data_IF_930463378117
#
_entry.id   IF_930463378117
#
_cell.length_a   1.000
_cell.length_b   1.000
_cell.length_c   1.000
_cell.angle_alpha   90.00
_cell.angle_beta   90.00
_cell.angle_gamma   90.00
#
_symmetry.space_group_name_H-M   'P 1'
#
loop_
_entity.id
_entity.type
_entity.pdbx_description
1 polymer ?
#
# COMPACT_ATOMS: atom_id res chain seq x y z
N UNK A 1 -16.66 47.28 -30.03
CA UNK A 1 -17.72 46.15 -29.59
C UNK A 1 -16.91 44.81 -30.06
N UNK A 2 -16.62 43.95 -29.05
CA UNK A 2 -15.92 43.12 -28.89
C UNK A 2 -16.63 41.62 -29.28
N UNK A 3 -16.90 40.42 -30.10
CA UNK A 3 -17.37 39.57 -30.38
C UNK A 3 -17.01 38.77 -29.37
N UNK A 4 -18.19 37.60 -28.44
CA UNK A 4 -17.57 37.33 -27.18
C UNK A 4 -18.04 36.10 -28.52
N UNK A 5 -16.50 35.05 -27.19
CA UNK A 5 -16.07 33.92 -28.21
C UNK A 5 -17.05 33.10 -27.62
N UNK A 6 -18.21 32.58 -28.12
CA UNK A 6 -19.14 31.51 -27.58
C UNK A 6 -18.68 30.35 -27.56
N UNK A 7 -17.74 29.78 -28.21
CA UNK A 7 -16.57 29.00 -28.01
C UNK A 7 -16.04 27.77 -26.60
N UNK A 8 -15.84 29.09 -25.81
CA UNK A 8 -15.29 28.63 -24.65
C UNK A 8 -16.10 28.23 -23.56
N UNK A 9 -17.54 28.85 -23.73
CA UNK A 9 -18.51 28.19 -22.89
C UNK A 9 -19.23 27.10 -22.89
N UNK A 10 -19.47 26.92 -24.24
CA UNK A 10 -20.39 24.91 -24.64
C UNK A 10 -19.30 24.16 -23.89
N UNK A 11 -17.69 24.46 -24.45
CA UNK A 11 -16.95 23.07 -23.64
C UNK A 11 -17.27 23.18 -22.26
N UNK A 12 -17.28 24.71 -21.47
CA UNK A 12 -17.22 23.79 -20.09
C UNK A 12 -18.50 23.34 -19.95
N UNK A 13 -19.65 23.87 -20.26
CA UNK A 13 -20.67 23.06 -20.03
C UNK A 13 -20.93 21.48 -20.39
N UNK A 14 -20.25 20.86 -20.91
CA UNK A 14 -19.86 19.77 -21.80
C UNK A 14 -19.01 18.71 -20.65
N UNK A 15 -18.19 19.55 -20.27
CA UNK A 15 -17.24 18.74 -18.91
C UNK A 15 -17.81 18.65 -17.60
N UNK A 16 -18.65 20.18 -17.32
CA UNK A 16 -19.93 20.00 -16.37
C UNK A 16 -20.50 18.97 -16.23
N UNK A 17 -21.15 18.69 -17.30
CA UNK A 17 -22.41 17.83 -17.43
C UNK A 17 -21.76 16.11 -17.31
N UNK A 18 -20.64 15.86 -18.17
CA UNK A 18 -20.20 15.01 -17.99
C UNK A 18 -19.63 14.19 -16.49
N UNK A 19 -19.09 14.97 -15.26
CA UNK A 19 -18.91 15.37 -14.15
C UNK A 19 -20.38 14.75 -13.56
N UNK A 20 -21.01 15.65 -13.61
CA UNK A 20 -22.54 15.64 -13.28
C UNK A 20 -23.28 14.16 -13.07
N UNK A 21 -22.77 14.14 -14.41
CA UNK A 21 -23.38 12.08 -14.81
C UNK A 21 -22.71 11.10 -13.89
N UNK A 22 -21.07 11.48 -13.86
CA UNK A 22 -20.47 10.45 -13.30
C UNK A 22 -20.82 10.10 -11.97
N UNK A 23 -21.18 11.34 -11.44
CA UNK A 23 -21.67 11.81 -9.72
C UNK A 23 -23.64 11.06 -10.08
N UNK A 24 -23.90 11.44 -10.63
CA UNK A 24 -25.01 10.52 -10.64
C UNK A 24 -24.89 8.99 -10.42
N UNK A 25 -24.05 8.50 -11.28
CA UNK A 25 -24.20 7.02 -11.39
C UNK A 25 -23.18 6.23 -10.60
N UNK A 26 -22.72 7.04 -9.73
CA UNK A 26 -22.08 6.40 -8.40
C UNK A 26 -23.04 6.64 -7.34
N UNK A 27 -23.82 7.89 -7.26
CA UNK A 27 -24.61 7.96 -5.99
C UNK A 27 -25.83 6.89 -6.31
N UNK A 28 -26.18 6.52 -7.44
CA UNK A 28 -27.11 5.49 -8.01
C UNK A 28 -26.87 4.01 -7.67
N UNK A 29 -25.84 4.12 -7.79
CA UNK A 29 -24.93 2.76 -7.39
C UNK A 29 -24.77 2.43 -5.67
N UNK A 30 -25.09 3.78 -5.16
CA UNK A 30 -24.93 3.61 -3.29
C UNK A 30 -26.35 3.12 -3.18
N UNK A 31 -27.33 3.49 -3.65
CA UNK A 31 -29.11 3.49 -3.11
C UNK A 31 -29.49 1.86 -3.90
N UNK A 32 -28.82 1.53 -4.59
CA UNK A 32 -29.27 -0.15 -5.27
C UNK A 32 -28.64 -1.14 -4.24
N UNK A 33 -28.17 -0.78 -3.33
CA UNK A 33 -27.45 -1.83 -2.39
C UNK A 33 -28.20 -2.89 -1.90
N UNK A 34 -29.03 -3.52 -2.56
CA UNK A 34 -30.06 -4.55 -1.61
C UNK A 34 -28.48 -5.42 -0.90
N UNK A 35 -29.24 -6.16 0.22
CA UNK A 35 -28.39 -6.91 1.10
C UNK A 35 -27.40 -7.56 0.11
N UNK A 36 -26.36 -8.20 -0.54
CA UNK A 36 -26.06 -9.13 -1.03
C UNK A 36 -25.68 -10.07 0.19
N UNK A 37 -25.49 -11.14 0.06
CA UNK A 37 -25.29 -12.08 1.20
C UNK A 37 -23.31 -11.90 1.62
N UNK A 38 -23.22 -11.17 2.54
CA UNK A 38 -22.08 -10.47 2.38
C UNK A 38 -21.28 -11.99 2.89
N UNK A 39 -20.02 -12.31 1.43
CA UNK A 39 -19.41 -13.04 2.20
C UNK A 39 -18.68 -13.05 3.43
N UNK A 40 -18.70 -13.89 4.36
CA UNK A 40 -18.20 -13.85 5.46
C UNK A 40 -19.38 -13.33 7.00
N UNK A 41 -20.48 -12.94 6.59
CA UNK A 41 -21.85 -12.74 7.45
C UNK A 41 -22.54 -14.34 7.81
N UNK A 42 -21.83 -14.92 8.84
CA UNK A 42 -22.81 -15.73 9.58
C UNK A 42 -23.55 -15.37 10.47
N UNK A 43 -25.12 -15.52 10.97
CA UNK A 43 -25.51 -15.72 11.59
C UNK A 43 -25.75 -15.35 13.12
N UNK A 44 -25.00 -17.07 12.87
CA UNK A 44 -24.85 -17.72 14.20
C UNK A 44 -23.50 -17.89 14.68
N UNK A 45 -22.76 -16.60 14.49
CA UNK A 45 -21.26 -15.80 14.79
C UNK A 45 -21.58 -15.42 16.06
N UNK A 46 -21.05 -15.22 17.53
CA UNK A 46 -21.87 -14.93 18.60
C UNK A 46 -21.31 -13.73 18.58
N UNK A 47 -22.43 -13.06 18.90
CA UNK A 47 -21.85 -11.45 19.29
C UNK A 47 -22.42 -11.19 21.04
N UNK A 48 -22.21 -9.95 21.47
CA UNK A 48 -22.78 -9.32 22.62
C UNK A 48 -24.14 -8.67 22.33
N UNK A 49 -24.56 -7.76 23.23
CA UNK A 49 -25.41 -7.60 23.50
C UNK A 49 -25.83 -6.10 22.22
N UNK A 50 -24.44 -5.63 21.96
CA UNK A 50 -24.46 -4.28 21.00
C UNK A 50 -24.37 -4.96 19.72
N UNK A 51 -24.35 -5.78 19.19
CA UNK A 51 -23.93 -6.80 17.90
C UNK A 51 -22.17 -6.17 17.75
N UNK A 52 -21.45 -6.36 18.16
CA UNK A 52 -20.29 -6.04 18.41
C UNK A 52 -19.60 -7.98 18.36
N UNK A 53 -18.25 -8.30 17.48
CA UNK A 53 -18.02 -9.51 17.99
C UNK A 53 -17.65 -10.34 19.18
N UNK A 54 -18.28 -11.03 19.68
CA UNK A 54 -17.46 -10.88 20.74
C UNK A 54 -15.64 -12.02 20.92
N UNK A 55 -15.23 -12.27 21.30
CA UNK A 55 -13.77 -12.42 21.62
C UNK A 55 -13.58 -14.24 21.40
N UNK A 56 -14.95 -14.56 21.32
CA UNK A 56 -15.11 -16.57 21.42
C UNK A 56 -15.23 -16.20 19.74
N UNK A 57 -15.14 -15.10 18.70
CA UNK A 57 -15.88 -15.71 17.51
C UNK A 57 -14.60 -15.42 16.80
N UNK A 58 -13.40 -14.86 17.47
CA UNK A 58 -11.97 -14.54 16.86
C UNK A 58 -11.13 -15.67 17.45
N UNK A 59 -11.48 -16.83 18.12
CA UNK A 59 -10.85 -17.66 18.40
C UNK A 59 -11.10 -18.81 17.45
N UNK A 60 -12.36 -18.82 16.93
CA UNK A 60 -12.26 -20.21 15.75
C UNK A 60 -11.65 -19.97 14.40
N UNK A 61 -11.29 -18.90 14.20
CA UNK A 61 -10.42 -18.22 12.86
C UNK A 61 -9.09 -18.59 13.48
N UNK A 62 -8.46 -19.08 14.61
CA UNK A 62 -7.01 -19.37 15.43
C UNK A 62 -6.15 -20.51 13.90
N UNK A 63 -6.87 -20.54 12.71
CA UNK A 63 -6.10 -21.47 11.95
C UNK A 63 -5.45 -20.22 10.63
N UNK A 64 -5.74 -19.05 10.55
CA UNK A 64 -5.12 -18.20 10.30
C UNK A 64 -4.90 -16.87 11.23
N UNK A 65 -4.77 -16.71 12.30
CA UNK A 65 -4.66 -16.12 13.46
C UNK A 65 -3.04 -16.60 14.34
N UNK A 66 -2.86 -17.90 14.37
CA UNK A 66 -1.96 -18.59 14.96
C UNK A 66 -0.52 -17.72 14.44
N UNK A 67 -0.24 -17.79 13.20
CA UNK A 67 1.13 -17.01 12.66
C UNK A 67 1.03 -15.93 12.93
N UNK A 68 0.54 -14.85 13.27
CA UNK A 68 0.45 -13.49 13.43
C UNK A 68 1.24 -13.29 15.18
N UNK A 69 1.49 -13.76 15.31
CA UNK A 69 2.40 -13.73 17.41
C UNK A 69 2.27 -12.16 17.02
N UNK A 70 1.75 -11.72 17.75
CA UNK A 70 2.62 -9.74 18.80
C UNK A 70 3.66 -10.10 18.52
N UNK A 71 4.77 -10.10 17.88
CA UNK A 71 6.18 -10.80 18.64
C UNK A 71 6.62 -9.77 19.75
N UNK A 72 7.02 -10.01 20.65
CA UNK A 72 7.21 -8.91 21.72
C UNK A 72 8.28 -8.08 21.37
N UNK A 73 7.90 -6.88 21.64
CA UNK A 73 8.75 -5.36 21.69
C UNK A 73 10.27 -6.29 22.40
N UNK A 74 11.37 -6.70 21.65
CA UNK A 74 12.55 -7.26 21.79
C UNK A 74 13.07 -5.87 22.26
N UNK A 75 13.61 -4.99 23.18
CA UNK A 75 14.53 -3.84 24.01
C UNK A 75 15.79 -3.69 22.70
N UNK A 76 15.88 -4.65 22.44
CA UNK A 76 17.61 -4.14 22.07
C UNK A 76 17.34 -5.33 20.20
N UNK A 77 16.33 -5.70 19.81
CA UNK A 77 16.26 -5.57 18.71
C UNK A 77 16.28 -4.29 17.60
N UNK A 78 17.32 -4.13 16.79
CA UNK A 78 17.24 -3.16 16.03
C UNK A 78 16.09 -3.67 15.11
N UNK A 79 14.52 -2.78 15.39
CA UNK A 79 13.93 -2.77 14.48
C UNK A 79 14.06 -1.61 13.44
N UNK A 80 14.24 -2.25 12.25
CA UNK A 80 14.85 -1.63 11.10
C UNK A 80 13.71 -0.30 11.07
N UNK A 81 14.52 1.01 10.89
CA UNK A 81 13.68 2.28 11.04
C UNK A 81 13.03 2.65 9.76
N UNK A 82 12.47 1.76 9.77
CA UNK A 82 11.25 1.95 8.50
C UNK A 82 11.13 0.71 7.76
N UNK A 83 9.70 0.52 7.25
CA UNK A 83 9.64 -0.04 6.03
C UNK A 83 10.29 0.16 4.89
N UNK A 84 11.24 -1.26 4.22
CA UNK A 84 11.80 -0.54 2.73
C UNK A 84 11.35 -0.86 1.78
N UNK A 85 11.66 -0.24 0.71
CA UNK A 85 10.96 0.30 -0.49
C UNK A 85 11.35 -0.76 -1.27
N UNK A 86 12.20 -1.73 -1.50
CA UNK A 86 12.41 -2.96 -2.03
C UNK A 86 12.64 -3.68 -0.69
N UNK A 87 11.86 -4.77 -0.37
CA UNK A 87 11.74 -5.65 0.77
C UNK A 87 13.40 -6.35 0.94
N UNK A 88 13.61 -7.40 2.06
CA UNK A 88 15.00 -8.20 1.92
C UNK A 88 13.91 -9.69 1.47
N UNK A 89 13.04 -10.32 1.52
CA UNK A 89 12.54 -10.94 0.55
C UNK A 89 12.96 -11.18 -0.87
N UNK A 90 12.83 -9.84 -1.32
CA UNK A 90 13.59 -9.64 -2.60
C UNK A 90 14.61 -9.49 -2.75
N UNK A 91 15.10 -8.93 -2.02
CA UNK A 91 17.05 -8.86 -2.03
C UNK A 91 17.85 -9.86 -1.56
N UNK A 92 17.44 -11.08 -0.95
CA UNK A 92 17.74 -12.00 -0.34
C UNK A 92 17.24 -13.31 -1.61
N UNK A 93 15.84 -13.27 -2.18
CA UNK A 93 15.62 -13.96 -3.80
C UNK A 93 16.86 -14.65 -4.41
N UNK A 94 17.26 -16.21 -4.18
CA UNK A 94 18.42 -16.65 -4.75
C UNK A 94 18.16 -16.64 -6.66
N UNK A 95 17.18 -15.91 -6.99
CA UNK A 95 16.84 -15.42 -8.13
C UNK A 95 17.72 -14.21 -8.42
N UNK A 96 18.06 -13.42 -7.94
CA UNK A 96 18.75 -12.10 -7.83
C UNK A 96 19.96 -11.88 -6.71
N UNK A 97 21.12 -12.02 -7.75
CA UNK A 97 22.14 -11.60 -6.86
C UNK A 97 22.79 -10.56 -7.02
N UNK A 98 22.72 -9.23 -6.39
CA UNK A 98 22.91 -8.38 -6.32
C UNK A 98 24.40 -7.38 -6.27
N UNK A 99 24.82 -6.73 -6.70
CA UNK A 99 25.74 -6.10 -5.90
C UNK A 99 25.87 -5.28 -4.79
N UNK A 100 27.39 -5.52 -3.96
CA UNK A 100 27.30 -4.81 -2.82
C UNK A 100 26.73 -3.38 -2.59
N UNK A 101 27.02 -2.76 -3.79
CA UNK A 101 26.34 -1.52 -4.13
C UNK A 101 25.29 -1.28 -3.70
N UNK A 102 24.20 -1.77 -5.07
CA UNK A 102 22.81 -2.32 -5.23
C UNK A 102 22.05 -2.65 -3.49
N UNK A 103 22.60 -3.61 -3.38
CA UNK A 103 22.30 -4.08 -2.08
C UNK A 103 22.10 -2.93 -0.73
N UNK A 104 23.34 -2.27 -0.36
CA UNK A 104 23.31 -0.89 0.15
C UNK A 104 22.40 0.15 0.18
N UNK A 105 22.04 0.28 -1.46
CA UNK A 105 20.91 1.23 -1.64
C UNK A 105 19.88 0.63 -1.20
N UNK A 106 18.79 -0.63 -1.17
CA UNK A 106 17.94 -0.86 -1.35
C UNK A 106 17.98 -0.76 0.75
N UNK A 107 19.01 -1.39 1.00
CA UNK A 107 18.98 -1.08 2.75
C UNK A 107 18.97 -0.19 3.52
N UNK A 108 19.39 1.30 3.09
CA UNK A 108 19.49 2.08 3.49
C UNK A 108 17.75 2.86 2.86
N UNK A 109 17.33 2.59 2.02
CA UNK A 109 15.98 2.93 0.99
C UNK A 109 15.02 2.45 2.14
N UNK A 110 14.72 3.30 2.81
CA UNK A 110 13.21 3.34 3.85
C UNK A 110 11.96 4.14 3.78
N UNK A 111 10.96 3.65 4.02
CA UNK A 111 10.13 4.75 4.35
C UNK A 111 10.15 6.21 5.93
N UNK A 112 11.20 5.32 6.25
CA UNK A 112 11.63 6.00 7.94
C UNK A 112 10.85 5.61 8.55
N UNK A 113 11.28 5.99 10.39
CA UNK A 113 10.71 5.17 11.23
C UNK A 113 9.03 5.53 11.24
N UNK A 114 8.71 3.92 11.52
CA UNK A 114 7.27 3.62 11.39
C UNK A 114 7.29 3.85 13.47
N UNK A 115 6.51 4.64 13.18
CA UNK A 115 5.92 4.22 14.85
C UNK A 115 4.75 3.77 15.45
N UNK A 116 4.62 3.15 14.50
CA UNK A 116 2.78 2.19 14.49
C UNK A 116 3.86 0.50 14.42
N UNK A 117 4.03 -0.22 15.37
CA UNK A 117 4.76 -1.76 14.87
C UNK A 117 4.04 -2.69 14.00
N UNK A 118 2.82 -2.60 13.71
CA UNK A 118 1.50 -3.56 13.74
C UNK A 118 1.41 -2.50 11.87
N UNK A 119 2.17 -1.61 11.76
CA UNK A 119 2.27 -1.23 10.07
C UNK A 119 3.39 -2.64 9.54
N UNK A 120 4.22 -3.49 9.88
CA UNK A 120 5.29 -3.66 9.73
C UNK A 120 4.32 -5.36 9.51
N UNK A 121 3.24 -5.85 9.71
CA UNK A 121 3.25 -6.96 9.56
C UNK A 121 2.70 -7.89 8.38
N UNK A 122 3.26 -9.05 8.46
CA UNK A 122 3.22 -10.20 7.07
C UNK A 122 1.95 -10.17 7.05
N UNK A 123 1.19 -9.63 6.92
CA UNK A 123 -0.22 -9.34 6.41
C UNK A 123 -0.29 -9.83 4.37
N UNK A 124 -1.52 -10.46 4.22
CA UNK A 124 -2.19 -10.33 2.50
C UNK A 124 -1.40 -9.38 1.71
N UNK A 125 -1.72 -7.75 2.10
CA UNK A 125 -1.12 -7.24 1.43
C UNK A 125 0.11 -6.96 1.66
N UNK A 126 0.98 -7.35 2.00
CA UNK A 126 2.29 -7.18 2.25
C UNK A 126 2.91 -8.36 1.10
N UNK A 127 2.24 -9.51 0.74
CA UNK A 127 2.54 -10.32 -0.09
C UNK A 127 2.41 -10.20 -1.12
N UNK A 128 1.11 -9.28 -1.49
CA UNK A 128 0.73 -8.70 -2.97
C UNK A 128 1.50 -7.33 -3.11
N UNK A 129 2.11 -6.33 -2.40
CA UNK A 129 2.99 -5.93 -2.72
C UNK A 129 4.94 -6.54 -2.60
N UNK A 130 4.87 -7.08 -2.17
CA UNK A 130 6.15 -7.76 -2.87
C UNK A 130 6.40 -8.49 -3.52
N UNK A 131 5.47 -8.94 -4.14
CA UNK A 131 4.68 -9.84 -5.67
C UNK A 131 4.99 -8.81 -6.74
N UNK A 132 4.41 -7.64 -6.46
CA UNK A 132 4.32 -6.33 -7.29
C UNK A 132 5.92 -5.84 -7.76
N UNK A 133 6.54 -5.36 -6.35
CA UNK A 133 7.68 -5.12 -6.80
C UNK A 133 8.44 -5.81 -7.28
N UNK A 134 8.77 -7.35 -6.84
CA UNK A 134 9.43 -7.70 -7.62
C UNK A 134 8.82 -8.19 -9.08
N UNK A 135 7.68 -8.19 -9.40
CA UNK A 135 7.49 -7.91 -11.11
C UNK A 135 8.08 -6.73 -11.51
N UNK A 136 7.90 -5.46 -11.09
CA UNK A 136 9.00 -4.55 -11.13
C UNK A 136 10.16 -4.59 -11.35
N UNK A 137 10.90 -5.02 -10.76
CA UNK A 137 12.10 -5.38 -10.89
C UNK A 137 12.24 -5.93 -11.70
N UNK A 138 11.52 -7.13 -11.85
CA UNK A 138 12.05 -7.76 -13.00
C UNK A 138 11.74 -6.95 -14.69
N UNK A 139 10.69 -6.54 -14.74
CA UNK A 139 10.85 -5.13 -15.92
C UNK A 139 11.68 -4.27 -15.91
N UNK A 140 11.99 -3.74 -14.90
CA UNK A 140 13.22 -2.91 -14.86
C UNK A 140 14.23 -3.08 -15.34
N UNK A 141 14.60 -4.61 -14.80
CA UNK A 141 16.24 -5.19 -15.43
C UNK A 141 16.24 -5.37 -16.64
N UNK A 142 14.89 -5.66 -17.36
CA UNK A 142 14.59 -6.21 -18.49
C UNK A 142 14.83 -4.81 -19.56
N UNK A 143 14.05 -3.97 -19.46
CA UNK A 143 14.06 -2.29 -19.73
C UNK A 143 15.19 -1.86 -20.03
N UNK A 144 16.47 -1.58 -19.35
CA UNK A 144 17.45 -1.17 -19.06
C UNK A 144 18.40 -2.35 -18.80
N UNK A 145 18.08 -3.53 -19.43
CA UNK A 145 19.30 -4.46 -19.88
C UNK A 145 20.52 -4.18 -18.48
N UNK A 146 19.69 -4.39 -17.33
CA UNK A 146 20.83 -4.44 -15.80
C UNK A 146 21.23 -6.06 -15.45
N UNK A 147 22.26 -6.69 -15.20
CA UNK A 147 22.64 -7.65 -14.98
C UNK A 147 22.46 -7.54 -13.13
N UNK A 148 21.36 -7.76 -12.88
CA UNK A 148 21.46 -7.57 -10.97
C UNK A 148 22.45 -7.54 -10.24
N UNK A 149 23.98 -8.52 -10.46
CA UNK A 149 25.00 -8.31 -10.08
C UNK A 149 25.88 -7.57 -10.32
N UNK A 150 25.88 -6.76 -11.61
CA UNK A 150 26.08 -5.61 -12.18
C UNK A 150 25.35 -4.51 -11.67
N UNK A 151 24.57 -4.55 -11.27
CA UNK A 151 23.15 -3.29 -10.76
C UNK A 151 24.63 -2.19 -10.05
N UNK A 152 24.68 -0.84 -10.40
CA UNK A 152 24.83 0.15 -9.65
C UNK A 152 24.15 0.49 -8.74
N UNK A 153 25.11 1.61 -7.49
CA UNK A 153 24.01 2.13 -6.81
C UNK A 153 23.07 3.69 -7.27
N UNK A 154 23.56 3.91 -8.34
CA UNK A 154 22.39 4.51 -9.22
C UNK A 154 21.16 4.11 -9.99
N UNK A 155 21.40 2.91 -10.77
CA UNK A 155 20.66 2.47 -11.34
C UNK A 155 19.65 1.60 -9.82
N UNK A 156 19.90 1.10 -8.70
CA UNK A 156 19.70 0.73 -7.18
C UNK A 156 18.36 1.69 -7.11
N UNK A 157 19.26 3.61 -7.13
CA UNK A 157 18.19 4.31 -7.19
C UNK A 157 17.16 4.63 -7.62
N UNK A 158 17.46 4.85 -9.20
CA UNK A 158 16.47 4.80 -10.31
C UNK A 158 15.23 4.02 -9.88
N UNK A 159 15.71 2.49 -9.41
CA UNK A 159 14.67 1.02 -9.40
C UNK A 159 13.93 1.60 -7.70
N UNK A 160 14.55 1.97 -6.60
CA UNK A 160 13.50 2.93 -5.50
C UNK A 160 12.83 4.22 -5.96
N UNK A 161 13.12 4.37 -6.77
CA UNK A 161 12.29 6.14 -7.49
C UNK A 161 11.19 5.26 -8.16
N UNK A 162 11.43 4.27 -9.20
CA UNK A 162 10.49 3.64 -9.88
C UNK A 162 9.17 2.89 -8.87
N UNK A 163 9.60 2.23 -7.86
CA UNK A 163 8.62 1.73 -6.76
C UNK A 163 8.09 2.70 -5.83
N UNK A 164 8.40 4.25 -5.87
CA UNK A 164 7.95 4.82 -4.69
C UNK A 164 6.89 5.83 -5.90
N UNK A 165 7.23 5.85 -7.17
CA UNK A 165 6.38 6.11 -8.10
C UNK A 165 4.92 5.40 -9.43
N UNK A 166 5.02 3.93 -8.32
CA UNK A 166 4.70 2.99 -9.03
C UNK A 166 3.01 3.25 -9.28
N UNK A 167 2.33 2.94 -10.23
CA UNK A 167 1.11 2.95 -10.43
C UNK A 167 0.10 1.33 -9.99
N UNK A 168 1.05 0.38 -9.90
CA UNK A 168 0.65 -0.76 -9.96
C UNK A 168 0.23 -0.22 -8.80
N UNK A 169 -1.46 -1.59 -8.65
CA UNK A 169 -2.48 -1.14 -7.19
C UNK A 169 -1.97 -2.11 -6.06
N UNK A 170 -1.34 -3.13 -6.58
CA UNK A 170 -0.57 -3.64 -5.38
C UNK A 170 0.57 -2.54 -4.40
N UNK A 171 1.72 -2.11 -5.21
CA UNK A 171 2.21 -1.19 -4.39
C UNK A 171 2.06 -0.11 -3.90
N UNK A 172 1.17 0.40 -5.15
CA UNK A 172 0.65 2.17 -4.47
C UNK A 172 -0.67 1.92 -3.18
N UNK A 173 -0.97 0.87 -2.92
CA UNK A 173 -2.10 0.87 -2.05
C UNK A 173 -1.13 0.89 -0.91
N UNK A 174 -0.57 -0.16 -1.28
CA UNK A 174 0.44 -0.29 0.27
C UNK A 174 1.48 0.86 0.48
N UNK A 175 1.99 1.20 -0.02
CA UNK A 175 2.84 2.57 -0.01
C UNK A 175 1.92 3.56 0.89
N UNK A 176 0.50 4.05 0.09
CA UNK A 176 -0.56 5.00 0.40
C UNK A 176 -1.05 4.49 1.94
N UNK A 177 -1.00 3.31 2.30
CA UNK A 177 -1.81 2.93 3.55
C UNK A 177 -0.73 3.29 4.37
N UNK A 178 0.89 2.78 4.49
CA UNK A 178 1.53 3.58 5.28
C UNK A 178 1.82 5.21 5.72
N UNK A 179 1.96 5.58 4.45
CA UNK A 179 1.73 7.04 4.83
C UNK A 179 0.70 7.78 4.92
N UNK A 180 -0.47 6.84 4.80
CA UNK A 180 -1.78 7.77 5.47
C UNK A 180 -2.07 6.95 6.97
N UNK A 181 -1.45 6.33 7.81
CA UNK A 181 -0.96 5.78 9.00
C UNK A 181 -0.06 6.50 10.09
N UNK A 182 1.16 6.88 8.93
CA UNK A 182 1.66 7.97 9.97
C UNK A 182 1.20 9.30 9.36
N UNK A 183 0.80 10.09 8.72
CA UNK A 183 0.67 11.17 8.65
C UNK A 183 -1.31 10.91 9.95
N UNK A 184 -1.81 9.97 10.16
CA UNK A 184 -2.61 10.29 10.96
C UNK A 184 -2.38 10.37 12.30
N UNK A 185 -1.41 9.39 12.79
CA UNK A 185 -0.67 9.62 14.27
C UNK A 185 0.21 10.90 14.00
N UNK A 186 0.71 11.59 13.15
CA UNK A 186 1.22 12.81 13.88
C UNK A 186 0.04 14.24 13.64
N UNK A 187 -1.40 13.99 12.97
CA UNK A 187 -2.28 14.82 13.00
C UNK A 187 -2.90 14.49 14.01
N UNK A 188 -3.32 13.31 15.16
CA UNK A 188 -4.25 12.54 16.39
C UNK A 188 -3.16 13.31 17.10
N UNK A 189 -1.96 13.62 17.52
CA UNK A 189 -1.08 14.15 18.64
C UNK A 189 -0.81 15.29 17.93
N UNK A 190 -1.33 16.30 17.31
CA UNK A 190 -1.43 17.61 17.23
C UNK A 190 0.29 18.06 17.05
N UNK A 191 0.77 17.41 16.42
CA UNK A 191 2.19 17.86 16.04
C UNK A 191 2.04 17.86 14.75
N UNK A 192 2.07 18.85 13.27
CA UNK A 192 2.22 18.61 12.24
C UNK A 192 3.73 18.49 11.85
N UNK A 193 4.54 17.57 10.92
CA UNK A 193 5.98 17.38 11.12
C UNK A 193 6.32 18.90 10.90
N UNK A 194 7.38 19.38 11.73
CA UNK A 194 7.94 20.44 11.24
C UNK A 194 8.95 20.39 10.18
#
# INVERSE_FOLDING_TARGET
MRPIEIGQTLYEIAVLNTALRSIKCQLERRNTWAPSKKYGYNEDQPRDWHGRWTILAQLNDAQVLSDASPDPIIPWADYAEGHHWVQEAITRNPKYTFSSEALEVFKNETTGPLKVPESNYYDRMHRENNKGVEEELDRFLKENKIEPSKMTSDEAKAFVNRVKASRDPRIRAFNMRLWLRESMYWLRRGRLRE
#
